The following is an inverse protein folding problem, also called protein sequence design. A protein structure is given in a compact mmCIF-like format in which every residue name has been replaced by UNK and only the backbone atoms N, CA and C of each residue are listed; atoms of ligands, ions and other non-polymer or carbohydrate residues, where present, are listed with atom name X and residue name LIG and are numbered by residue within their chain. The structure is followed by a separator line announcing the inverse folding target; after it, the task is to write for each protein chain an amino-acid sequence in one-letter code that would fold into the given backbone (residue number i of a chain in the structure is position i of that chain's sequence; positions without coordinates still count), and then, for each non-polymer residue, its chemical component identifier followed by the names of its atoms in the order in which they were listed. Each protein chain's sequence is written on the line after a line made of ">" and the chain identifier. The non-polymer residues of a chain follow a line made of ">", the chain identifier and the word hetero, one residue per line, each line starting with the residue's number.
data_IF_721142741852
#
_entry.id   IF_721142741852
#
_cell.length_a   1.000
_cell.length_b   1.000
_cell.length_c   1.000
_cell.angle_alpha   90.00
_cell.angle_beta   90.00
_cell.angle_gamma   90.00
#
_symmetry.space_group_name_H-M   'P 1'
#
loop_
_entity.id
_entity.type
_entity.pdbx_description
1 polymer ?
#
# COMPACT_ATOMS: atom_id res chain seq x y z
N UNK A 1 -15.48 -2.64 25.29
CA UNK A 1 -14.60 -3.34 25.64
C UNK A 1 -13.40 -3.40 23.97
N UNK A 2 -12.23 -2.87 24.09
CA UNK A 2 -11.42 -2.97 23.15
C UNK A 2 -11.47 -4.15 22.48
N UNK A 3 -11.35 -4.21 20.79
CA UNK A 3 -10.77 -5.48 20.85
C UNK A 3 -9.48 -5.18 20.45
N UNK A 4 -8.30 -6.66 21.26
CA UNK A 4 -7.37 -6.43 21.21
C UNK A 4 -6.41 -6.65 19.50
N UNK A 5 -7.01 -5.88 18.36
CA UNK A 5 -6.36 -6.44 17.31
C UNK A 5 -5.73 -5.35 16.80
N UNK A 6 -4.39 -5.66 16.38
CA UNK A 6 -2.89 -4.82 16.21
C UNK A 6 -2.61 -5.01 14.36
N UNK A 7 -2.47 -4.28 13.90
CA UNK A 7 -2.23 -4.31 12.57
C UNK A 7 -0.69 -4.54 12.48
N UNK A 8 -0.64 -5.51 11.62
CA UNK A 8 0.93 -6.34 11.21
C UNK A 8 1.31 -4.71 10.08
N UNK A 9 2.12 -4.53 10.50
CA UNK A 9 2.73 -3.10 9.84
C UNK A 9 3.65 -3.92 8.34
N UNK A 10 4.47 -4.71 9.06
CA UNK A 10 5.67 -5.43 7.98
C UNK A 10 4.94 -6.42 7.09
N UNK A 11 3.77 -7.12 7.58
CA UNK A 11 2.82 -7.43 6.23
C UNK A 11 1.77 -6.57 5.65
N UNK A 12 2.07 -4.68 5.94
CA UNK A 12 1.37 -3.98 5.16
C UNK A 12 2.07 -4.13 4.03
N UNK A 13 1.90 -3.16 2.89
CA UNK A 13 2.14 -2.77 1.64
C UNK A 13 1.22 -1.42 1.39
N UNK A 14 1.53 -0.42 0.73
CA UNK A 14 1.16 0.35 -0.36
C UNK A 14 1.43 -0.08 -1.65
N UNK A 15 0.30 0.27 -2.53
CA UNK A 15 0.08 0.11 -3.85
C UNK A 15 -0.57 1.45 -4.28
N UNK A 16 -0.21 2.19 -5.49
CA UNK A 16 -0.49 3.53 -5.52
C UNK A 16 -0.79 4.00 -7.12
N UNK A 17 -1.70 3.72 -7.68
CA UNK A 17 -2.49 3.38 -8.78
C UNK A 17 -2.83 5.08 -9.11
N UNK A 18 -2.19 5.79 -9.82
CA UNK A 18 -2.48 7.32 -10.09
C UNK A 18 -2.77 7.46 -11.43
N UNK A 19 -3.66 7.85 -12.21
CA UNK A 19 -4.13 8.49 -13.69
C UNK A 19 -3.52 9.65 -14.18
N UNK A 20 -3.54 10.20 -13.62
CA UNK A 20 -3.01 11.82 -14.11
C UNK A 20 -1.86 11.33 -14.80
N UNK A 21 -1.51 12.38 -16.09
CA UNK A 21 -0.58 12.60 -16.58
C UNK A 21 0.84 12.80 -16.17
N UNK A 22 0.86 14.06 -15.04
CA UNK A 22 2.10 13.88 -14.47
C UNK A 22 1.51 13.35 -13.11
N UNK A 23 1.98 12.77 -12.22
CA UNK A 23 1.78 12.36 -10.74
C UNK A 23 2.73 13.08 -9.80
N UNK A 24 2.31 13.86 -8.56
CA UNK A 24 3.04 14.39 -7.72
C UNK A 24 4.16 13.04 -7.12
N UNK A 25 5.25 13.49 -6.84
CA UNK A 25 5.40 12.67 -6.03
C UNK A 25 5.00 12.63 -4.42
N UNK A 26 5.06 11.18 -4.23
CA UNK A 26 3.75 11.18 -2.43
C UNK A 26 5.07 10.96 -1.72
N UNK A 27 4.88 11.24 -0.55
CA UNK A 27 5.49 10.97 0.72
C UNK A 27 5.56 9.70 0.95
N UNK A 28 5.93 8.71 1.35
CA UNK A 28 6.12 7.47 2.28
C UNK A 28 4.91 7.71 3.14
N UNK A 29 4.05 6.52 3.11
CA UNK A 29 3.06 5.85 4.01
C UNK A 29 3.81 5.42 5.18
N UNK A 30 3.60 6.00 6.43
CA UNK A 30 4.24 5.27 7.63
C UNK A 30 2.63 5.15 8.30
N UNK A 31 2.86 3.84 9.07
CA UNK A 31 2.01 3.92 10.18
C UNK A 31 2.42 2.93 11.24
N UNK A 32 2.20 3.70 12.33
CA UNK A 32 2.86 3.64 14.17
C UNK A 32 4.25 3.32 13.78
N UNK A 33 4.59 4.75 13.18
CA UNK A 33 5.96 5.15 12.64
C UNK A 33 6.84 4.37 12.03
N UNK A 34 6.41 2.87 11.38
CA UNK A 34 6.94 1.93 10.72
C UNK A 34 6.63 2.52 9.34
N UNK A 35 7.71 2.71 8.19
CA UNK A 35 7.43 2.89 7.04
C UNK A 35 6.81 1.48 5.84
N UNK A 36 5.93 1.90 5.37
CA UNK A 36 4.94 1.28 4.71
C UNK A 36 5.99 0.61 3.39
N UNK A 37 6.39 -0.08 2.74
CA UNK A 37 6.59 -0.63 1.54
C UNK A 37 5.94 -0.37 0.42
N UNK A 38 6.16 -0.06 -0.58
CA UNK A 38 5.43 0.60 -1.76
C UNK A 38 5.78 -0.87 -2.99
N UNK A 39 4.64 -1.17 -3.62
CA UNK A 39 4.38 -2.54 -4.36
C UNK A 39 4.26 -1.91 -5.74
N UNK A 40 5.13 -2.52 -6.70
CA UNK A 40 4.07 -2.20 -8.67
C UNK A 40 3.36 -3.28 -8.09
N UNK A 41 2.59 -4.86 -8.19
CA UNK A 41 2.26 -5.58 -8.26
C UNK A 41 1.70 -6.37 -7.10
N UNK A 42 0.43 -6.53 -6.92
CA UNK A 42 0.22 -7.36 -5.91
C UNK A 42 -1.25 -8.16 -6.27
N UNK A 43 -1.26 -9.63 -6.00
CA UNK A 43 -2.14 -10.66 -5.87
C UNK A 43 -3.06 -10.47 -4.89
N UNK A 44 -4.42 -10.24 -5.92
CA UNK A 44 -5.79 -10.11 -4.74
C UNK A 44 -6.29 -10.89 -5.56
N UNK A 45 -7.43 -12.01 -4.72
CA UNK A 45 -8.11 -12.97 -5.12
C UNK A 45 -7.99 -13.60 -6.41
N UNK A 46 -6.46 -13.90 -6.58
CA UNK A 46 -6.49 -14.50 -7.80
C UNK A 46 -5.97 -14.01 -9.03
N UNK A 47 -6.37 -12.48 -8.83
CA UNK A 47 -6.15 -11.83 -9.95
C UNK A 47 -4.67 -11.19 -9.89
N UNK A 48 -4.01 -10.52 -10.68
CA UNK A 48 -2.94 -9.77 -10.62
C UNK A 48 -3.33 -8.18 -10.96
N UNK A 49 -2.92 -7.55 -10.08
CA UNK A 49 -2.99 -5.85 -10.08
C UNK A 49 -1.72 -5.24 -10.50
N UNK A 50 -1.02 -4.73 -11.40
CA UNK A 50 0.35 -3.80 -11.42
C UNK A 50 -0.49 -2.23 -11.49
N UNK A 51 0.21 -1.50 -11.54
CA UNK A 51 0.35 0.00 -11.22
C UNK A 51 0.60 0.06 -13.09
N UNK A 52 0.82 0.08 -13.93
CA UNK A 52 0.74 -0.02 -15.21
C UNK A 52 -0.24 -0.26 -15.98
N UNK A 53 -1.76 -0.58 -15.82
CA UNK A 53 -2.52 -0.58 -16.57
C UNK A 53 -2.68 0.22 -17.65
#
# INVERSE_FOLDING_TARGET
>A
CLNNLELNTLKTVEMIIDFRRNPPALPPLSIMDSTVAVVETFKFLGSIISRDL
#
